data_IF_664092276063
#
_entry.id   IF_664092276063
#
_cell.length_a   1.000
_cell.length_b   1.000
_cell.length_c   1.000
_cell.angle_alpha   90.00
_cell.angle_beta   90.00
_cell.angle_gamma   90.00
#
_symmetry.space_group_name_H-M   'P 1'
#
loop_
_entity.id
_entity.type
_entity.pdbx_description
1 polymer ?
#
# COMPACT_ATOMS: atom_id res chain seq x y z
N UNK A 1 -2.86 35.09 41.15
CA UNK A 1 -3.39 34.40 40.72
C UNK A 1 -1.94 33.24 39.78
N UNK A 2 -1.27 32.32 39.83
CA UNK A 2 0.49 32.57 39.83
C UNK A 2 0.20 31.69 38.21
N UNK A 3 0.52 31.90 37.07
CA UNK A 3 0.98 31.65 36.02
C UNK A 3 1.33 30.41 36.35
N UNK A 4 1.33 28.84 36.37
CA UNK A 4 1.80 27.42 36.18
C UNK A 4 2.38 27.40 34.95
N UNK A 5 3.93 27.52 34.81
CA UNK A 5 4.52 26.65 33.48
C UNK A 5 4.43 25.77 33.32
N UNK A 6 4.43 24.72 34.72
CA UNK A 6 3.78 23.10 33.86
C UNK A 6 2.98 22.35 33.24
N UNK A 7 2.25 23.10 32.99
CA UNK A 7 0.93 23.17 31.65
C UNK A 7 1.55 22.82 30.44
N UNK A 8 1.90 23.81 30.28
CA UNK A 8 2.48 24.27 28.93
C UNK A 8 3.46 23.23 28.36
N UNK A 9 4.28 23.06 29.32
CA UNK A 9 5.98 22.18 29.39
C UNK A 9 5.11 20.59 28.93
N UNK A 10 4.09 20.15 29.73
CA UNK A 10 3.73 18.66 29.83
C UNK A 10 3.30 18.64 28.29
N UNK A 11 2.49 19.57 27.95
CA UNK A 11 1.25 19.54 25.99
C UNK A 11 2.30 19.49 25.20
N UNK A 12 3.32 20.12 25.43
CA UNK A 12 4.59 20.26 24.38
C UNK A 12 5.33 18.45 24.22
N UNK A 13 5.43 18.28 25.23
CA UNK A 13 6.37 16.75 25.40
C UNK A 13 5.32 15.67 24.60
N UNK A 14 4.10 16.02 25.11
CA UNK A 14 3.04 14.83 24.43
C UNK A 14 3.21 15.24 23.17
N UNK A 15 3.24 16.48 22.00
CA UNK A 15 2.92 16.93 20.93
C UNK A 15 4.40 16.48 20.30
N UNK A 16 5.46 16.40 20.64
CA UNK A 16 6.92 16.02 20.54
C UNK A 16 6.87 14.33 20.32
N UNK A 17 6.59 13.55 21.23
CA UNK A 17 6.30 11.94 21.51
C UNK A 17 5.03 11.62 20.25
N UNK A 18 4.03 12.43 19.98
CA UNK A 18 3.36 11.92 19.00
C UNK A 18 3.59 11.93 17.41
N UNK A 19 4.15 13.66 17.66
CA UNK A 19 5.10 13.31 16.49
C UNK A 19 6.53 13.14 16.12
N UNK A 20 6.80 12.38 16.99
CA UNK A 20 8.36 11.70 16.76
C UNK A 20 7.89 10.29 16.54
N UNK A 21 6.41 9.69 16.93
CA UNK A 21 6.31 8.25 16.73
C UNK A 21 5.16 8.09 15.41
N UNK A 22 4.96 9.27 15.07
CA UNK A 22 4.59 9.37 13.80
C UNK A 22 4.97 9.36 12.20
N UNK A 23 6.53 9.55 12.86
CA UNK A 23 7.26 9.71 11.97
C UNK A 23 8.07 8.38 11.93
N UNK A 24 8.37 7.98 13.10
CA UNK A 24 8.98 6.41 13.53
C UNK A 24 8.11 5.15 12.27
N UNK A 25 6.87 5.39 12.62
CA UNK A 25 5.91 5.02 12.11
C UNK A 25 5.73 4.87 10.41
N UNK A 26 6.20 5.89 9.76
CA UNK A 26 5.63 6.37 8.37
C UNK A 26 7.17 5.72 8.12
N UNK A 27 8.28 5.96 8.58
CA UNK A 27 9.51 5.35 7.69
C UNK A 27 9.68 3.94 8.41
N UNK A 28 9.08 3.51 9.59
CA UNK A 28 8.93 1.67 9.39
C UNK A 28 8.05 0.89 8.57
N UNK A 29 6.99 2.15 8.06
CA UNK A 29 6.28 1.36 7.01
C UNK A 29 7.47 1.08 5.74
N UNK A 30 7.75 2.37 5.44
CA UNK A 30 8.77 2.11 4.09
C UNK A 30 10.01 1.03 4.29
N UNK A 31 10.44 0.64 5.53
CA UNK A 31 11.53 -0.54 5.37
C UNK A 31 11.23 -1.33 5.58
N UNK A 32 9.36 -1.67 6.04
CA UNK A 32 8.27 -2.90 6.25
C UNK A 32 8.45 -3.15 4.64
N UNK A 33 8.19 -2.34 3.71
CA UNK A 33 7.51 -2.41 2.54
C UNK A 33 8.99 -3.14 1.69
N UNK A 34 9.84 -2.32 1.64
CA UNK A 34 11.34 -2.97 0.70
C UNK A 34 11.35 -4.41 1.22
N UNK A 35 11.53 -4.39 2.74
CA UNK A 35 12.46 -5.13 2.98
C UNK A 35 11.06 -6.59 2.80
N UNK A 36 10.04 -6.42 2.98
CA UNK A 36 9.36 -7.82 2.97
C UNK A 36 9.06 -8.31 1.42
N UNK A 37 9.49 -6.73 0.34
CA UNK A 37 9.33 -7.46 -1.05
C UNK A 37 10.81 -8.02 -1.10
N UNK A 38 11.88 -7.47 -0.66
CA UNK A 38 13.10 -7.94 -0.74
C UNK A 38 13.08 -9.64 -0.29
N UNK A 39 12.74 -9.57 1.03
CA UNK A 39 12.55 -11.21 1.69
C UNK A 39 11.77 -12.19 0.55
N UNK A 40 10.56 -11.36 0.11
CA UNK A 40 9.58 -12.68 -1.17
C UNK A 40 10.77 -12.62 -1.99
N UNK A 41 11.06 -11.41 -3.04
CA UNK A 41 12.09 -12.11 -4.04
C UNK A 41 13.53 -12.37 -4.12
N UNK A 42 13.84 -13.26 -2.88
CA UNK A 42 14.65 -13.39 -2.23
C UNK A 42 14.53 -15.30 -2.14
N UNK A 43 13.23 -15.57 -1.17
CA UNK A 43 12.64 -16.74 -1.17
C UNK A 43 11.96 -17.16 -2.85
N UNK A 44 11.44 -16.59 -3.24
CA UNK A 44 10.85 -16.53 -5.19
C UNK A 44 11.66 -17.49 -5.53
N UNK A 45 13.07 -17.42 -5.77
CA UNK A 45 14.37 -17.83 -7.02
C UNK A 45 13.63 -17.46 -8.09
N UNK A 46 13.72 -16.29 -8.48
CA UNK A 46 13.66 -15.76 -9.70
C UNK A 46 13.95 -16.61 -10.79
N UNK A 47 13.20 -17.47 -12.11
CA UNK A 47 14.22 -18.13 -12.89
C UNK A 47 14.03 -19.22 -12.65
N UNK A 48 13.75 -19.80 -11.41
CA UNK A 48 13.68 -21.56 -10.78
C UNK A 48 11.75 -22.36 -11.72
N UNK A 49 10.83 -21.00 -11.72
CA UNK A 49 9.95 -21.76 -12.72
C UNK A 49 9.15 -20.52 -12.68
N UNK A 50 8.17 -20.15 -14.09
CA UNK A 50 7.30 -19.43 -14.24
C UNK A 50 6.80 -18.88 -13.26
N UNK A 51 6.26 -19.49 -12.30
CA UNK A 51 5.37 -19.22 -10.94
C UNK A 51 6.33 -18.53 -10.07
N UNK A 52 7.56 -18.47 -9.88
CA UNK A 52 8.51 -17.76 -9.63
C UNK A 52 8.53 -15.98 -9.70
N UNK A 53 8.17 -16.07 -10.69
CA UNK A 53 7.98 -14.81 -10.68
C UNK A 53 6.60 -13.98 -10.76
N UNK A 54 5.85 -14.87 -10.48
CA UNK A 54 4.70 -14.19 -9.89
C UNK A 54 4.85 -13.84 -7.96
N UNK A 55 5.14 -14.12 -7.57
CA UNK A 55 5.32 -13.40 -6.16
C UNK A 55 6.29 -12.20 -5.86
N UNK A 56 7.60 -12.58 -6.87
CA UNK A 56 8.20 -11.33 -7.20
C UNK A 56 7.46 -9.79 -7.68
N UNK A 57 6.92 -10.23 -8.71
CA UNK A 57 6.46 -9.20 -9.43
C UNK A 57 5.30 -8.80 -8.62
N UNK A 58 4.22 -9.74 -7.91
CA UNK A 58 2.93 -9.18 -7.00
C UNK A 58 3.60 -7.92 -6.01
N UNK A 59 4.59 -8.67 -5.40
CA UNK A 59 5.65 -7.69 -4.17
C UNK A 59 6.34 -6.66 -4.24
N UNK A 60 7.05 -6.48 -5.63
CA UNK A 60 7.13 -5.42 -6.21
C UNK A 60 5.86 -4.17 -6.56
N UNK A 61 5.08 -4.51 -7.21
CA UNK A 61 3.89 -3.98 -7.30
C UNK A 61 3.10 -3.49 -6.00
N UNK A 62 2.06 -4.75 -5.44
CA UNK A 62 1.58 -4.21 -4.52
C UNK A 62 1.73 -3.62 -2.76
N UNK A 63 2.87 -4.39 -2.67
CA UNK A 63 3.63 -4.33 -1.47
C UNK A 63 4.49 -3.00 -1.44
N UNK A 64 5.63 -2.74 -2.21
CA UNK A 64 6.49 -1.89 -2.70
C UNK A 64 5.52 -0.83 -3.31
N UNK A 65 5.96 -0.78 -4.55
CA UNK A 65 5.02 0.26 -5.87
C UNK A 65 3.72 1.22 -4.70
N UNK A 66 2.66 0.67 -4.66
CA UNK A 66 1.61 0.77 -3.92
C UNK A 66 1.87 1.82 -2.99
N UNK A 67 2.25 0.87 -2.28
CA UNK A 67 2.96 1.30 -0.38
C UNK A 67 3.47 2.90 -1.02
N UNK A 68 5.14 3.13 -1.51
CA UNK A 68 5.40 4.11 -1.59
C UNK A 68 4.45 5.48 -2.37
N UNK A 69 3.90 5.17 -3.09
CA UNK A 69 2.86 5.86 -4.25
C UNK A 69 1.99 6.49 -3.37
N UNK A 70 1.11 5.83 -2.02
CA UNK A 70 0.40 6.43 -1.29
C UNK A 70 1.38 7.20 -0.08
N UNK A 71 2.58 6.97 0.34
CA UNK A 71 2.95 7.51 1.39
C UNK A 71 3.76 8.37 1.03
N UNK A 72 3.95 8.99 -0.35
CA UNK A 72 4.51 10.14 -0.81
C UNK A 72 3.58 11.12 -0.20
N UNK A 73 2.33 10.80 -0.51
CA UNK A 73 1.62 12.52 0.28
C UNK A 73 1.61 12.48 1.72
N UNK A 74 2.39 11.78 2.43
CA UNK A 74 2.62 11.87 4.10
C UNK A 74 2.73 13.54 3.78
N UNK A 75 2.63 13.88 5.29
CA UNK A 75 2.55 15.26 5.73
C UNK A 75 4.26 15.48 6.34
N UNK A 76 4.76 14.10 6.82
CA UNK A 76 5.54 14.23 8.32
C UNK A 76 6.69 13.75 7.90
N UNK A 77 7.09 13.58 6.04
CA UNK A 77 8.36 13.37 5.14
C UNK A 77 8.27 12.14 4.62
N UNK A 78 8.47 12.61 3.25
CA UNK A 78 8.70 11.46 2.06
C UNK A 78 9.83 11.30 1.98
N UNK A 79 10.47 10.49 2.23
CA UNK A 79 12.02 9.75 1.47
C UNK A 79 12.26 10.37 0.54
N UNK A 80 11.36 11.15 -0.46
CA UNK A 80 11.61 11.75 -1.71
C UNK A 80 11.50 13.34 -1.45
N UNK A 81 12.21 13.97 -1.57
CA UNK A 81 12.91 15.57 -1.44
C UNK A 81 11.75 16.49 -2.33
N UNK A 82 10.51 16.29 -3.06
CA UNK A 82 10.04 16.62 -3.49
C UNK A 82 9.26 17.49 -2.48
N UNK A 83 8.96 18.52 -2.39
CA UNK A 83 8.85 19.99 -2.05
C UNK A 83 7.03 20.26 -2.77
N UNK A 84 7.09 19.72 -4.12
CA UNK A 84 6.22 21.07 -5.02
C UNK A 84 4.84 18.94 -5.28
N UNK A 85 3.70 20.08 -4.90
CA UNK A 85 2.66 18.92 -4.51
C UNK A 85 2.39 18.34 -5.76
N UNK A 86 2.76 19.33 -7.54
CA UNK A 86 3.01 18.64 -8.45
C UNK A 86 3.96 17.76 -8.76
N UNK A 87 5.07 17.28 -7.95
CA UNK A 87 6.57 16.48 -8.28
C UNK A 87 5.58 15.19 -7.43
N UNK A 88 5.11 15.72 -6.20
CA UNK A 88 4.14 14.61 -5.65
C UNK A 88 3.35 13.62 -6.52
N UNK A 89 2.79 14.35 -7.18
CA UNK A 89 1.26 13.92 -8.10
C UNK A 89 2.27 13.05 -9.35
N UNK A 90 2.89 13.54 -10.06
CA UNK A 90 3.68 13.07 -11.09
C UNK A 90 4.43 11.82 -10.70
N UNK A 91 5.07 11.75 -9.41
CA UNK A 91 5.70 10.92 -9.15
C UNK A 91 4.65 9.27 -8.47
N UNK A 92 3.83 10.05 -7.83
CA UNK A 92 2.33 9.18 -7.59
C UNK A 92 2.22 8.39 -8.79
N UNK A 93 1.72 8.62 -9.94
CA UNK A 93 1.01 8.21 -11.04
C UNK A 93 2.33 7.66 -11.71
N UNK A 94 3.53 7.84 -11.69
CA UNK A 94 4.42 6.98 -12.12
C UNK A 94 4.57 5.85 -11.88
N UNK A 95 4.62 6.02 -10.20
CA UNK A 95 4.70 4.63 -9.67
C UNK A 95 3.53 3.75 -9.30
N UNK A 96 2.53 4.59 -9.56
CA UNK A 96 1.15 3.73 -9.87
C UNK A 96 1.14 3.00 -11.38
N UNK A 97 1.90 3.21 -12.42
CA UNK A 97 1.81 2.75 -13.83
C UNK A 97 2.91 1.73 -13.71
N UNK A 98 4.00 1.68 -12.80
CA UNK A 98 4.96 0.67 -12.25
C UNK A 98 4.56 -0.66 -11.48
N UNK A 99 3.36 -0.31 -10.87
CA UNK A 99 2.46 -1.08 -9.70
C UNK A 99 1.44 -1.95 -10.99
N UNK A 100 0.82 -1.91 -12.39
CA UNK A 100 0.18 -2.25 -13.06
C UNK A 100 0.76 -3.12 -14.04
N UNK A 101 2.35 -2.63 -14.26
CA UNK A 101 2.82 -3.37 -15.25
C UNK A 101 3.63 -4.20 -14.16
N UNK A 102 3.97 -4.27 -13.35
CA UNK A 102 4.44 -5.71 -12.34
C UNK A 102 3.13 -6.43 -12.40
N UNK A 103 1.59 -5.71 -11.51
CA UNK A 103 0.80 -6.65 -11.40
C UNK A 103 0.43 -7.53 -13.04
N UNK A 104 0.63 -6.72 -14.38
CA UNK A 104 0.25 -7.89 -15.83
C UNK A 104 1.73 -8.43 -15.46
N UNK A 105 2.76 -8.35 -15.51
CA UNK A 105 3.70 -9.80 -15.51
C UNK A 105 3.38 -11.16 -14.56
N UNK A 106 3.15 -10.36 -13.29
CA UNK A 106 2.51 -11.49 -12.31
C UNK A 106 1.68 -11.99 -12.32
N UNK A 107 0.57 -11.55 -12.90
CA UNK A 107 -0.75 -12.26 -13.34
C UNK A 107 -0.23 -13.07 -14.77
N UNK A 108 0.81 -12.85 -16.00
CA UNK A 108 1.03 -13.71 -17.07
C UNK A 108 1.87 -14.63 -17.15
N UNK A 109 3.02 -14.64 -15.84
CA UNK A 109 4.17 -15.84 -15.28
C UNK A 109 2.80 -16.33 -14.58
N UNK A 110 1.73 -16.36 -13.87
CA UNK A 110 1.04 -17.16 -13.53
C UNK A 110 0.13 -18.07 -13.78
N UNK A 111 -0.63 -17.48 -14.96
CA UNK A 111 -1.45 -17.91 -15.38
C UNK A 111 -0.45 -18.91 -16.72
N UNK A 112 0.49 -18.35 -17.23
CA UNK A 112 1.78 -19.33 -17.85
C UNK A 112 2.16 -20.34 -17.07
N UNK A 113 2.30 -20.50 -16.32
CA UNK A 113 2.51 -21.36 -15.15
C UNK A 113 1.57 -22.13 -14.84
N UNK A 114 0.41 -22.12 -14.78
CA UNK A 114 -0.65 -22.92 -14.86
C UNK A 114 -1.42 -23.85 -15.96
N UNK A 115 -1.15 -22.64 -17.18
CA UNK A 115 -1.48 -23.76 -18.03
C UNK A 115 -0.31 -24.53 -18.61
N UNK A 116 0.80 -24.93 -18.38
CA UNK A 116 1.37 -25.82 -18.53
C UNK A 116 1.54 -26.46 -17.47
N UNK A 117 0.75 -26.81 -16.39
CA UNK A 117 0.72 -27.53 -15.28
C UNK A 117 -0.22 -28.54 -14.87
N UNK A 118 -1.21 -27.58 -15.76
CA UNK A 118 -3.10 -28.33 -15.83
C UNK A 118 -3.16 -28.15 -14.84
N UNK A 119 -3.25 -27.17 -13.95
CA UNK A 119 -3.93 -26.94 -12.23
C UNK A 119 -5.02 -25.91 -13.11
N UNK A 120 -6.11 -26.35 -11.75
CA UNK A 120 -7.13 -25.45 -12.21
C UNK A 120 -7.11 -23.86 -11.82
N UNK A 121 -7.54 -22.98 -12.47
CA UNK A 121 -7.65 -21.40 -12.39
C UNK A 121 -8.58 -21.52 -11.16
N UNK A 122 -8.33 -19.83 -10.46
CA UNK A 122 -8.93 -19.52 -9.24
C UNK A 122 -9.76 -20.66 -8.38
N UNK A 123 -8.84 -21.59 -7.60
CA UNK A 123 -9.52 -22.86 -7.23
C UNK A 123 -8.84 -22.40 -5.89
N UNK A 124 -8.77 -20.85 -5.17
CA UNK A 124 -8.09 -20.56 -4.07
C UNK A 124 -8.72 -19.08 -3.40
N UNK A 125 -8.64 -18.70 -2.03
CA UNK A 125 -9.17 -17.91 -1.77
C UNK A 125 -8.05 -16.24 -2.21
N UNK A 126 -7.01 -16.79 -2.07
CA UNK A 126 -5.77 -16.25 -2.42
C UNK A 126 -5.96 -15.81 -4.52
N UNK A 127 -6.10 -16.46 -4.88
CA UNK A 127 -6.41 -16.06 -6.31
C UNK A 127 -7.99 -15.54 -6.71
N UNK A 128 -9.23 -15.86 -6.04
CA UNK A 128 -9.95 -15.15 -6.39
C UNK A 128 -9.79 -13.56 -5.39
N UNK A 129 -9.62 -12.98 -4.42
CA UNK A 129 -9.11 -12.19 -4.12
C UNK A 129 -7.76 -11.30 -4.92
N UNK A 130 -7.20 -12.16 -5.52
CA UNK A 130 -6.08 -11.72 -5.87
C UNK A 130 -6.55 -10.88 -7.69
N UNK A 131 -7.56 -11.68 -8.06
CA UNK A 131 -8.37 -11.09 -9.14
C UNK A 131 -9.06 -9.81 -8.89
N UNK A 132 -9.76 -9.85 -7.88
CA UNK A 132 -10.19 -8.63 -7.60
C UNK A 132 -10.43 -7.49 -7.17
N UNK A 133 -8.75 -7.99 -6.28
CA UNK A 133 -7.62 -6.68 -6.44
C UNK A 133 -7.11 -6.17 -7.43
N UNK A 134 -6.93 -6.95 -8.34
CA UNK A 134 -6.26 -6.40 -9.74
C UNK A 134 -7.42 -5.18 -10.52
N UNK A 135 -8.59 -6.38 -10.68
CA UNK A 135 -10.06 -5.27 -11.42
C UNK A 135 -9.98 -4.20 -10.46
N UNK A 136 -10.40 -4.38 -9.04
CA UNK A 136 -10.43 -2.79 -8.13
C UNK A 136 -9.39 -1.75 -8.23
N UNK A 137 -8.31 -2.03 -8.42
CA UNK A 137 -6.82 -1.40 -8.83
C UNK A 137 -6.90 -0.79 -10.28
N UNK A 138 -7.26 -1.65 -11.40
CA UNK A 138 -7.14 -1.32 -12.66
C UNK A 138 -8.38 0.10 -12.62
N UNK A 139 -9.23 -0.04 -11.71
CA UNK A 139 -10.52 0.67 -11.67
C UNK A 139 -10.35 2.01 -11.03
N UNK A 140 -9.32 1.99 -9.90
CA UNK A 140 -9.01 2.90 -9.11
C UNK A 140 -7.83 3.27 -10.10
N UNK A 141 -7.05 3.32 -10.99
CA UNK A 141 -5.90 3.65 -11.71
C UNK A 141 -6.74 5.04 -12.67
N UNK A 142 -7.67 4.61 -13.00
CA UNK A 142 -8.97 5.06 -13.88
C UNK A 142 -9.42 6.06 -13.16
N UNK A 143 -9.60 6.01 -12.26
CA UNK A 143 -10.40 6.99 -11.46
C UNK A 143 -8.96 8.19 -11.22
N UNK A 144 -7.58 7.89 -11.00
CA UNK A 144 -6.45 8.79 -10.79
C UNK A 144 -6.45 9.13 -12.10
N UNK A 145 -6.66 8.92 -13.34
CA UNK A 145 -6.21 9.11 -14.69
C UNK A 145 -7.66 10.74 -14.66
N UNK A 146 -8.85 10.28 -14.48
CA UNK A 146 -9.99 11.43 -14.41
C UNK A 146 -9.38 12.77 -13.49
N UNK A 147 -8.46 12.52 -12.56
CA UNK A 147 -8.39 13.58 -11.76
C UNK A 147 -6.59 14.31 -12.17
N UNK A 148 -6.13 13.69 -13.26
CA UNK A 148 -4.84 14.36 -14.07
C UNK A 148 -5.61 15.09 -15.62
N UNK A 149 -6.59 14.68 -15.79
CA UNK A 149 -7.61 15.38 -17.12
C UNK A 149 -8.91 15.99 -16.34
N UNK A 150 -9.13 16.99 -16.02
CA UNK A 150 -10.24 17.60 -15.46
C UNK A 150 -11.22 17.54 -16.97
N UNK A 151 -10.43 18.09 -17.66
CA UNK A 151 -11.17 17.82 -18.75
C UNK A 151 -12.34 17.12 -19.57
N UNK A 152 -11.89 15.82 -18.94
CA UNK A 152 -12.66 14.20 -19.22
C UNK A 152 -14.23 14.83 -18.16
N UNK A 153 -13.88 15.19 -16.93
CA UNK A 153 -15.03 15.26 -16.08
C UNK A 153 -16.07 16.58 -16.28
N UNK A 154 -17.02 16.39 -16.77
CA UNK A 154 -18.08 18.22 -17.00
C UNK A 154 -18.69 17.89 -15.89
N UNK A 155 -19.18 17.30 -15.39
CA UNK A 155 -20.08 17.02 -14.22
C UNK A 155 -20.00 16.83 -12.96
N UNK A 156 -18.90 16.14 -12.85
CA UNK A 156 -18.76 15.96 -11.12
C UNK A 156 -17.23 16.74 -10.55
N UNK A 157 -17.42 17.29 -9.57
CA UNK A 157 -16.52 18.56 -8.62
C UNK A 157 -15.52 17.56 -8.48
N UNK A 158 -14.32 18.40 -8.73
CA UNK A 158 -12.83 17.99 -8.50
C UNK A 158 -12.19 17.64 -6.84
N UNK A 159 -13.17 18.20 -6.14
CA UNK A 159 -12.33 18.18 -5.05
C UNK A 159 -13.40 16.76 -4.34
N UNK A 160 -14.45 16.47 -4.88
CA UNK A 160 -15.48 15.11 -4.41
C UNK A 160 -14.68 14.26 -5.18
N UNK A 161 -14.21 14.23 -6.35
CA UNK A 161 -13.71 13.51 -7.06
C UNK A 161 -12.24 12.84 -6.10
N UNK A 162 -11.87 14.05 -5.49
CA UNK A 162 -10.66 13.55 -4.71
C UNK A 162 -10.34 13.04 -3.43
N UNK A 163 -11.53 12.99 -2.68
CA UNK A 163 -12.01 12.47 -1.94
C UNK A 163 -12.46 11.24 -1.81
N UNK A 164 -13.40 10.71 -3.30
CA UNK A 164 -13.52 9.37 -3.83
C UNK A 164 -12.32 8.22 -3.76
N UNK A 165 -11.65 9.01 -4.77
CA UNK A 165 -10.03 8.39 -5.49
C UNK A 165 -9.07 8.20 -3.66
N UNK A 166 -9.59 9.02 -3.00
CA UNK A 166 -8.07 8.71 -1.32
C UNK A 166 -9.15 7.52 -0.86
N UNK A 167 -10.71 7.71 -0.68
CA UNK A 167 -11.36 6.44 -0.19
C UNK A 167 -11.01 5.15 -1.09
N UNK A 168 -11.69 5.05 -1.88
CA UNK A 168 -11.55 4.23 -2.91
C UNK A 168 -10.25 3.50 -3.17
N UNK A 169 -9.50 4.25 -2.66
CA UNK A 169 -7.59 3.67 -3.06
C UNK A 169 -7.11 2.94 -1.57
N UNK A 170 -7.35 4.02 -0.37
CA UNK A 170 -7.73 3.29 0.70
C UNK A 170 -8.20 1.44 1.24
N UNK A 171 -9.50 1.68 0.44
CA UNK A 171 -10.21 0.48 0.39
C UNK A 171 -9.29 -0.95 -0.21
N UNK A 172 -8.64 -0.53 -1.68
CA UNK A 172 -8.05 -0.99 -2.70
C UNK A 172 -6.59 -1.33 -1.81
N UNK A 173 -6.53 -0.54 -0.92
CA UNK A 173 -5.07 -0.96 -0.29
C UNK A 173 -5.05 -2.02 0.47
N UNK A 174 -6.03 -1.99 1.33
CA UNK A 174 -6.66 -3.13 2.18
C UNK A 174 -7.03 -4.48 1.92
N UNK A 175 -7.57 -4.23 1.02
CA UNK A 175 -7.54 -5.45 -0.10
C UNK A 175 -6.88 -5.97 -1.04
N UNK A 176 -5.67 -5.17 -1.25
CA UNK A 176 -4.46 -5.75 -1.51
C UNK A 176 -3.56 -6.55 -0.45
N UNK A 177 -3.59 -5.69 1.03
CA UNK A 177 -2.84 -6.23 2.22
C UNK A 177 -3.79 -7.88 2.43
N UNK A 178 -5.08 -7.65 2.70
CA UNK A 178 -5.78 -9.16 2.52
C UNK A 178 -5.67 -10.13 1.54
N UNK A 179 -5.21 -10.00 0.46
CA UNK A 179 -4.97 -10.81 -0.51
C UNK A 179 -3.17 -10.68 -0.82
N UNK A 180 -2.03 -10.32 0.03
CA UNK A 180 -0.96 -10.47 -0.14
C UNK A 180 -1.07 -11.71 1.27
N UNK A 181 -1.65 -11.19 2.49
CA UNK A 181 -1.89 -12.01 3.38
C UNK A 181 -2.54 -13.46 3.40
N UNK A 182 -3.83 -13.71 2.47
CA UNK A 182 -4.20 -15.12 1.95
C UNK A 182 -3.27 -15.46 1.49
N UNK A 183 -1.88 -14.94 0.57
CA UNK A 183 -0.81 -15.52 0.07
C UNK A 183 -0.10 -16.37 1.00
N UNK A 184 0.10 -15.77 2.11
CA UNK A 184 1.04 -16.69 3.17
C UNK A 184 0.50 -17.58 3.67
N UNK A 185 -0.87 -17.85 3.62
CA UNK A 185 -1.40 -19.24 3.38
C UNK A 185 -1.48 -20.00 2.52
N UNK A 186 -1.00 -20.05 1.36
CA UNK A 186 -0.90 -21.24 0.16
C UNK A 186 -0.17 -21.59 0.49
N UNK A 187 -0.10 -23.27 -0.58
CA UNK A 187 0.51 -24.36 -0.39
C UNK A 187 2.00 -23.68 -0.75
N UNK A 188 2.74 -23.34 -1.37
CA UNK A 188 3.36 -22.80 -1.99
C UNK A 188 4.08 -22.23 -0.76
N UNK A 189 3.65 -21.05 0.36
CA UNK A 189 4.89 -20.15 1.34
C UNK A 189 4.91 -20.99 2.32
N UNK A 190 3.69 -21.72 2.74
CA UNK A 190 3.78 -22.69 3.93
C UNK A 190 4.83 -23.70 3.78
N UNK A 191 4.90 -23.80 2.22
CA UNK A 191 6.16 -25.18 2.13
C UNK A 191 7.98 -24.20 2.35
N UNK A 192 7.61 -22.88 1.94
CA UNK A 192 8.75 -22.19 1.98
C UNK A 192 9.26 -21.72 3.10
N UNK A 193 8.50 -20.83 4.10
CA UNK A 193 8.83 -20.59 4.89
C UNK A 193 8.15 -21.32 6.54
N UNK A 194 9.10 -21.71 7.58
CA UNK A 194 8.32 -22.67 8.61
C UNK A 194 8.67 -22.08 10.10
N UNK A 195 8.08 -22.34 10.89
CA UNK A 195 8.45 -22.60 12.11
C UNK A 195 7.82 -21.10 12.87
N UNK A 196 8.24 -20.22 13.74
CA UNK A 196 8.12 -18.82 14.31
C UNK A 196 8.08 -17.79 13.24
N UNK A 197 9.18 -17.53 12.36
CA UNK A 197 9.37 -17.13 11.61
C UNK A 197 7.85 -16.57 10.50
N UNK A 198 7.69 -17.89 10.00
CA UNK A 198 5.92 -17.39 9.75
C UNK A 198 5.14 -16.52 9.82
N UNK A 199 5.04 -15.90 11.75
CA UNK A 199 4.37 -15.32 12.06
C UNK A 199 4.43 -14.15 11.53
N UNK A 200 6.20 -13.17 11.88
CA UNK A 200 6.72 -12.26 11.85
C UNK A 200 6.22 -11.89 10.47
N UNK A 201 6.14 -12.86 9.33
CA UNK A 201 5.85 -12.12 7.77
C UNK A 201 3.96 -11.70 7.88
N UNK A 202 3.40 -12.90 8.87
CA UNK A 202 1.81 -12.15 8.61
C UNK A 202 2.04 -11.06 9.22
N UNK A 203 2.61 -10.39 10.45
CA UNK A 203 2.78 -9.22 10.72
C UNK A 203 3.22 -7.98 10.27
N UNK A 204 4.07 -8.28 8.70
CA UNK A 204 4.48 -7.21 7.96
C UNK A 204 3.50 -6.27 7.32
N UNK A 205 2.31 -7.33 6.18
CA UNK A 205 2.05 -6.17 5.41
C UNK A 205 0.99 -5.42 5.95
N UNK A 206 0.08 -5.88 7.49
CA UNK A 206 -0.62 -4.88 8.25
C UNK A 206 -0.03 -3.75 8.68
N UNK A 207 1.21 -3.75 9.05
CA UNK A 207 1.80 -2.89 9.90
C UNK A 207 1.82 -1.63 8.29
N UNK A 208 2.34 -0.97 7.18
CA UNK A 208 1.79 -0.02 6.28
C UNK A 208 0.63 0.35 6.47
N UNK A 209 -0.31 -0.67 6.36
CA UNK A 209 -1.84 -0.71 6.08
C UNK A 209 -2.58 0.42 7.31
N UNK A 210 -1.87 0.11 8.36
CA UNK A 210 -2.41 0.97 9.32
C UNK A 210 -2.02 2.22 9.55
N UNK A 211 -0.60 2.08 8.61
CA UNK A 211 0.22 3.62 8.72
C UNK A 211 -0.36 4.57 7.43
N UNK A 212 -1.24 3.68 6.15
CA UNK A 212 -1.92 4.31 5.22
C UNK A 212 -3.36 4.72 5.60
N UNK A 213 -3.82 4.12 6.72
CA UNK A 213 -5.34 4.05 6.98
C UNK A 213 -5.20 5.43 7.78
N UNK A 214 -4.26 5.33 8.75
CA UNK A 214 -4.20 6.60 9.61
C UNK A 214 -3.61 8.04 8.85
N UNK A 215 -2.44 7.86 7.79
CA UNK A 215 -2.92 9.15 6.92
C UNK A 215 -3.84 9.48 6.51
N UNK A 216 -4.42 8.62 5.52
CA UNK A 216 -5.84 9.27 4.76
C UNK A 216 -6.42 9.54 5.62
N UNK A 217 -7.09 8.79 6.74
CA UNK A 217 -8.31 9.18 7.53
C UNK A 217 -7.74 10.24 8.34
N UNK A 218 -6.62 10.97 8.67
CA UNK A 218 -6.42 12.26 9.36
C UNK A 218 -6.37 13.20 8.13
N UNK A 219 -6.36 12.99 7.10
CA UNK A 219 -6.39 14.11 5.66
C UNK A 219 -7.48 14.66 5.40
N UNK A 220 -8.48 13.72 5.53
CA UNK A 220 -9.78 13.70 4.95
C UNK A 220 -11.38 14.03 5.83
N UNK A 221 -10.53 12.90 7.12
CA UNK A 221 -11.76 13.16 7.94
C UNK A 221 -11.95 14.66 8.60
N UNK A 222 -12.73 15.59 9.15
CA UNK A 222 -12.85 16.51 10.12
C UNK A 222 -12.01 16.35 11.42
N UNK A 223 -11.14 17.42 11.91
CA UNK A 223 -10.90 16.67 13.32
C UNK A 223 -12.51 17.49 14.03
N UNK A 224 -12.79 16.86 15.04
CA UNK A 224 -13.78 17.24 15.83
C UNK A 224 -12.99 18.09 16.75
N UNK A 225 -13.18 19.69 16.47
CA UNK A 225 -12.84 20.41 17.85
C UNK A 225 -13.24 19.75 18.63
N UNK A 226 -12.16 19.51 19.84
CA UNK A 226 -13.21 19.54 21.34
C UNK A 226 -12.93 20.67 21.35
N UNK A 227 -14.13 21.89 21.83
CA UNK A 227 -14.22 22.59 22.42
C UNK A 227 -14.14 22.15 23.94
N UNK A 228 -12.45 21.84 24.17
CA UNK A 228 -12.83 22.32 26.45
C UNK A 228 -12.88 23.59 26.60
#
# INVERSE_FOLDING_TARGET
MEYSPVGEGLGMREYWLYACMRKIALVTAHCVALGFTALIGVLSRPGTSLFSWHPLCMSLGFCLCMTEGILLFSTEGSPCCFKSRKGKVRTHWVVQVLLLLFAAMGLGFMVASKRKSEHPHLDTWHSLLGVGTLVVTVLQAACGVCLLFPKLIHNVSVPRLRLYHATCGLVAYLLATVTVTAALFSDWFQATVKGPIWYAFLILPPFPALVVMNQITNTFLPKKKLTI
#
